data_IF_613925615975
#
_entry.id   IF_613925615975
#
_cell.length_a   1.000
_cell.length_b   1.000
_cell.length_c   1.000
_cell.angle_alpha   90.00
_cell.angle_beta   90.00
_cell.angle_gamma   90.00
#
_symmetry.space_group_name_H-M   'P 1'
#
loop_
_entity.id
_entity.type
_entity.pdbx_description
1 polymer ?
#
# COMPACT_ATOMS: atom_id res chain seq x y z
N UNK A 1 87.70 -22.95 13.80
CA UNK A 1 86.95 -21.77 13.06
C UNK A 1 85.52 -22.29 12.24
N UNK A 2 84.39 -22.54 12.91
CA UNK A 2 82.72 -23.00 12.19
C UNK A 2 82.11 -21.86 12.42
N UNK A 3 82.03 -21.42 10.53
CA UNK A 3 80.98 -19.88 10.54
C UNK A 3 79.40 -21.02 10.69
N UNK A 4 78.72 -20.31 11.75
CA UNK A 4 77.49 -20.63 11.63
C UNK A 4 76.50 -19.76 10.31
N UNK A 5 76.41 -20.39 9.80
CA UNK A 5 75.35 -20.02 8.47
C UNK A 5 74.12 -20.12 8.69
N UNK A 6 73.46 -18.51 9.34
CA UNK A 6 72.30 -18.34 10.20
C UNK A 6 71.06 -18.58 9.16
N UNK A 7 70.09 -19.09 9.35
CA UNK A 7 68.79 -19.30 8.51
C UNK A 7 67.95 -18.45 8.56
N UNK A 8 68.35 -17.02 7.79
CA UNK A 8 67.25 -16.02 7.45
C UNK A 8 66.69 -15.64 6.41
N UNK A 9 66.59 -16.84 5.67
CA UNK A 9 65.46 -16.67 4.15
C UNK A 9 64.11 -17.38 4.86
N UNK A 10 64.18 -17.57 5.61
CA UNK A 10 62.26 -19.07 5.94
C UNK A 10 61.58 -17.92 6.59
N UNK A 11 62.33 -17.00 7.39
CA UNK A 11 61.06 -16.25 8.26
C UNK A 11 60.74 -15.19 7.53
N UNK A 12 61.54 -14.88 7.10
CA UNK A 12 60.95 -13.34 5.95
C UNK A 12 59.90 -13.80 4.81
N UNK A 13 59.64 -14.90 4.17
CA UNK A 13 59.12 -15.63 3.45
C UNK A 13 57.54 -15.71 4.40
N UNK A 14 57.99 -16.42 4.81
CA UNK A 14 56.84 -16.78 6.20
C UNK A 14 55.84 -15.61 6.32
N UNK A 15 56.57 -14.52 6.57
CA UNK A 15 55.65 -12.74 7.21
C UNK A 15 55.36 -12.34 6.19
N UNK A 16 56.44 -12.29 5.15
CA UNK A 16 55.51 -11.63 3.86
C UNK A 16 54.17 -12.64 3.30
N UNK A 17 54.29 -13.61 3.22
CA UNK A 17 52.87 -14.70 3.14
C UNK A 17 52.15 -14.42 4.26
N UNK A 18 52.20 -14.32 5.13
CA UNK A 18 51.18 -13.96 6.06
C UNK A 18 50.65 -12.86 5.86
N UNK A 19 51.24 -11.12 5.90
CA UNK A 19 51.09 -10.67 5.45
C UNK A 19 50.08 -10.44 3.88
N UNK A 20 50.14 -10.50 3.48
CA UNK A 20 49.53 -11.10 1.97
C UNK A 20 48.29 -11.75 1.78
N UNK A 21 48.22 -12.77 2.79
CA UNK A 21 46.95 -13.39 3.07
C UNK A 21 45.92 -12.17 4.07
N UNK A 22 46.30 -11.96 4.71
CA UNK A 22 45.72 -10.86 5.91
C UNK A 22 45.18 -9.86 5.13
N UNK A 23 46.07 -9.05 4.26
CA UNK A 23 45.79 -7.95 3.06
C UNK A 23 44.47 -8.81 2.17
N UNK A 24 44.60 -9.87 1.06
CA UNK A 24 43.13 -10.35 0.46
C UNK A 24 42.54 -10.69 1.23
N UNK A 25 42.44 -11.10 2.31
CA UNK A 25 41.54 -11.69 3.65
C UNK A 25 40.53 -10.12 3.55
N UNK A 26 41.40 -9.17 3.90
CA UNK A 26 40.74 -7.31 4.52
C UNK A 26 40.00 -6.94 3.24
N UNK A 27 40.78 -6.84 1.87
CA UNK A 27 40.05 -6.88 0.85
C UNK A 27 38.99 -7.00 0.07
N UNK A 28 38.72 -8.66 0.43
CA UNK A 28 37.60 -9.51 0.30
C UNK A 28 36.33 -9.36 0.91
N UNK A 29 36.83 -8.80 2.23
CA UNK A 29 35.61 -8.87 3.69
C UNK A 29 35.22 -7.10 3.40
N UNK A 30 36.16 -6.18 2.68
CA UNK A 30 35.75 -4.86 2.13
C UNK A 30 34.75 -4.96 0.92
N UNK A 31 34.85 -5.80 0.10
CA UNK A 31 34.26 -5.68 -0.97
C UNK A 31 32.86 -6.68 -0.61
N UNK A 32 32.80 -7.50 0.00
CA UNK A 32 31.55 -8.44 0.16
C UNK A 32 30.45 -7.09 1.36
N UNK A 33 31.11 -6.34 2.22
CA UNK A 33 30.79 -5.63 3.37
C UNK A 33 30.26 -4.50 2.37
N UNK A 34 30.80 -3.88 1.59
CA UNK A 34 30.27 -3.15 0.82
C UNK A 34 28.88 -3.43 -0.43
N UNK A 35 29.13 -4.99 -0.84
CA UNK A 35 28.32 -5.52 -2.11
C UNK A 35 26.86 -5.67 -1.24
N UNK A 36 26.99 -6.24 0.25
CA UNK A 36 25.95 -6.48 0.99
C UNK A 36 25.44 -5.36 1.77
N UNK A 37 26.21 -4.18 2.00
CA UNK A 37 25.76 -3.52 2.71
C UNK A 37 25.25 -2.65 2.51
N UNK A 38 25.39 -1.88 1.51
CA UNK A 38 24.89 -0.80 0.19
C UNK A 38 23.38 -1.14 0.20
N UNK A 39 22.74 -2.41 -0.15
CA UNK A 39 21.32 -2.55 -0.57
C UNK A 39 21.13 -2.72 0.60
N UNK A 40 21.22 -3.44 1.54
CA UNK A 40 21.03 -3.76 2.99
C UNK A 40 20.29 -2.11 3.43
N UNK A 41 21.32 -1.18 3.77
CA UNK A 41 21.54 0.13 4.31
C UNK A 41 20.16 0.84 3.19
N UNK A 42 20.37 0.76 1.92
CA UNK A 42 19.41 1.74 1.19
C UNK A 42 17.92 1.04 1.60
N UNK A 43 17.90 -0.38 1.64
CA UNK A 43 16.39 -1.39 1.97
C UNK A 43 16.05 -0.20 3.07
N UNK A 44 16.54 -0.11 3.96
CA UNK A 44 16.37 0.28 5.55
C UNK A 44 16.23 1.67 5.59
N UNK A 45 16.64 2.93 4.84
CA UNK A 45 16.63 4.12 4.45
C UNK A 45 15.65 4.53 3.34
N UNK A 46 15.09 3.67 2.28
CA UNK A 46 14.53 3.78 1.38
C UNK A 46 13.09 4.22 2.07
N UNK A 47 12.33 5.38 1.48
CA UNK A 47 11.51 6.14 1.86
C UNK A 47 10.63 4.65 1.83
N UNK A 48 9.75 4.55 2.49
CA UNK A 48 8.14 3.51 1.84
C UNK A 48 7.28 4.81 1.71
N UNK A 49 7.82 5.07 0.37
CA UNK A 49 7.16 5.46 -0.33
C UNK A 49 6.05 5.14 -1.03
N UNK A 50 4.96 5.04 -0.35
CA UNK A 50 3.62 3.91 -1.48
C UNK A 50 3.46 5.85 -2.45
N UNK A 51 4.45 5.82 -3.25
CA UNK A 51 3.55 6.55 -4.30
C UNK A 51 3.14 4.94 -5.27
N UNK A 52 2.28 4.41 -4.70
CA UNK A 52 1.82 3.75 -4.98
C UNK A 52 0.84 4.63 -6.66
N UNK A 53 1.51 4.24 -7.73
CA UNK A 53 1.22 4.92 -8.97
C UNK A 53 -0.18 4.83 -8.91
N UNK A 54 -1.02 5.92 -8.51
CA UNK A 54 -2.32 6.22 -8.85
C UNK A 54 -2.81 5.39 -10.24
N UNK A 55 -2.93 4.47 -10.29
CA UNK A 55 -3.97 3.35 -10.94
C UNK A 55 -5.51 3.35 -11.34
N UNK A 56 -5.90 3.88 -12.17
CA UNK A 56 -7.45 4.02 -12.27
C UNK A 56 -8.19 2.94 -12.61
N UNK A 57 -8.62 2.24 -12.09
CA UNK A 57 -9.49 1.29 -12.39
C UNK A 57 -10.78 1.39 -12.68
N UNK A 58 -11.27 0.47 -13.64
CA UNK A 58 -12.31 0.47 -13.96
C UNK A 58 -13.55 -0.30 -12.92
N UNK A 59 -14.35 0.57 -12.81
CA UNK A 59 -15.21 -0.56 -11.95
C UNK A 59 -16.78 -0.45 -12.62
N UNK A 60 -17.54 0.68 -13.80
CA UNK A 60 -18.45 0.63 -14.39
C UNK A 60 -18.97 1.43 -15.44
N UNK A 61 -19.57 1.10 -16.11
CA UNK A 61 -21.02 2.26 -17.30
C UNK A 61 -21.70 3.03 -16.50
N UNK A 62 -21.44 4.35 -16.29
CA UNK A 62 -22.19 5.20 -15.81
C UNK A 62 -23.56 5.16 -16.31
N UNK A 63 -23.66 5.13 -17.93
CA UNK A 63 -24.80 5.24 -18.35
C UNK A 63 -26.22 3.94 -17.52
N UNK A 64 -24.99 2.81 -16.89
CA UNK A 64 -25.90 1.49 -16.83
C UNK A 64 -26.40 2.00 -14.84
N UNK A 65 -26.01 2.99 -14.55
CA UNK A 65 -26.49 3.12 -13.28
C UNK A 65 -27.23 4.13 -12.45
N UNK A 66 -28.33 3.16 -12.06
CA UNK A 66 -29.55 4.26 -11.78
C UNK A 66 -29.04 5.70 -10.70
N UNK A 67 -29.89 6.60 -11.23
CA UNK A 67 -29.83 7.43 -10.17
C UNK A 67 -30.73 7.65 -8.95
N UNK A 68 -29.75 8.24 -8.16
CA UNK A 68 -30.64 8.12 -6.67
C UNK A 68 -30.69 6.51 -5.65
N UNK A 69 -30.21 5.47 -6.32
CA UNK A 69 -30.01 4.23 -5.91
C UNK A 69 -28.75 4.07 -5.54
N UNK A 70 -27.68 3.58 -4.47
CA UNK A 70 -26.83 3.02 -4.05
C UNK A 70 -26.52 1.91 -4.77
N UNK A 71 -25.58 1.28 -6.15
CA UNK A 71 -25.03 0.19 -6.30
C UNK A 71 -23.78 -0.14 -5.42
N UNK A 72 -23.58 -1.66 -5.26
CA UNK A 72 -22.63 -2.27 -4.49
C UNK A 72 -21.81 -2.56 -6.26
N UNK A 73 -20.99 -2.04 -6.64
CA UNK A 73 -20.15 -2.89 -7.63
C UNK A 73 -18.37 -3.19 -6.96
N UNK A 74 -18.01 -4.59 -7.89
CA UNK A 74 -16.88 -4.96 -7.80
C UNK A 74 -15.99 -4.71 -9.24
N UNK A 75 -14.52 -4.54 -9.05
CA UNK A 75 -14.01 -4.52 -10.01
C UNK A 75 -12.30 -4.63 -9.26
N UNK A 76 -11.45 -5.00 -10.05
CA UNK A 76 -10.14 -5.27 -9.85
C UNK A 76 -8.78 -4.32 -9.83
N UNK A 77 -8.65 -4.38 -8.80
CA UNK A 77 -7.73 -3.18 -8.46
C UNK A 77 -6.04 -3.78 -8.38
N UNK A 78 -5.07 -3.63 -9.58
CA UNK A 78 -3.84 -3.70 -9.80
C UNK A 78 -3.11 -3.04 -8.64
N UNK A 79 -2.16 -4.09 -8.02
CA UNK A 79 -1.03 -3.18 -6.89
C UNK A 79 0.06 -4.07 -7.21
N UNK A 80 1.12 -2.80 -7.93
CA UNK A 80 2.47 -3.19 -8.06
C UNK A 80 3.30 -2.97 -7.52
N UNK A 81 3.57 -3.77 -6.44
CA UNK A 81 4.99 -3.68 -5.60
C UNK A 81 6.09 -4.48 -5.94
N UNK A 82 7.48 -3.56 -6.22
CA UNK A 82 8.40 -3.37 -6.35
C UNK A 82 8.66 -4.82 -7.44
N UNK A 83 8.42 -6.19 -7.42
CA UNK A 83 8.40 -7.33 -7.68
C UNK A 83 7.13 -7.80 -7.69
N UNK A 84 5.75 -7.70 -7.59
CA UNK A 84 4.71 -8.39 -7.38
C UNK A 84 3.57 -7.74 -8.24
N UNK A 85 3.09 -8.35 -9.59
CA UNK A 85 1.67 -7.75 -9.80
C UNK A 85 0.78 -8.54 -9.05
N UNK A 86 -0.16 -8.28 -8.04
CA UNK A 86 -1.33 -8.99 -7.74
C UNK A 86 -2.53 -7.96 -7.94
N UNK A 87 -3.37 -8.92 -8.51
CA UNK A 87 -4.89 -8.28 -8.81
C UNK A 87 -5.86 -8.98 -7.81
N UNK A 88 -6.28 -8.07 -6.92
CA UNK A 88 -7.31 -8.03 -5.92
C UNK A 88 -8.81 -7.96 -6.22
N UNK A 89 -9.50 -8.34 -5.66
CA UNK A 89 -10.85 -8.19 -5.92
C UNK A 89 -11.48 -7.38 -5.04
N UNK A 90 -12.33 -5.69 -4.96
CA UNK A 90 -12.49 -4.98 -4.11
C UNK A 90 -13.62 -4.38 -4.65
N UNK A 91 -14.94 -4.09 -3.60
CA UNK A 91 -15.98 -3.94 -3.79
C UNK A 91 -15.60 -2.27 -3.55
N UNK A 92 -16.92 -1.70 -4.07
CA UNK A 92 -16.89 -0.34 -3.58
C UNK A 92 -18.83 0.08 -4.03
N UNK A 93 -19.41 1.15 -3.53
CA UNK A 93 -20.32 1.66 -3.57
C UNK A 93 -20.32 2.93 -3.88
N UNK A 94 -21.17 2.49 -5.38
CA UNK A 94 -21.65 4.02 -6.18
C UNK A 94 -22.63 4.63 -6.20
N UNK A 95 -22.79 5.90 -5.99
CA UNK A 95 -24.31 6.48 -5.89
C UNK A 95 -23.88 7.65 -6.81
N UNK A 96 -24.88 7.38 -7.86
CA UNK A 96 -24.82 8.26 -8.93
C UNK A 96 -25.79 9.28 -8.70
N UNK A 97 -25.83 10.75 -8.47
CA UNK A 97 -26.43 12.09 -8.09
C UNK A 97 -27.31 12.44 -9.16
N UNK A 98 -26.69 12.52 -10.20
CA UNK A 98 -27.08 13.17 -11.46
C UNK A 98 -25.88 12.69 -12.74
N UNK A 99 -26.80 12.49 -14.14
CA UNK A 99 -26.08 12.40 -15.01
C UNK A 99 -24.55 12.03 -15.45
N UNK A 100 -23.69 13.14 -14.65
CA UNK A 100 -22.50 13.55 -14.22
C UNK A 100 -21.87 13.50 -13.03
N UNK A 101 -22.37 13.33 -12.12
CA UNK A 101 -22.58 13.42 -10.70
C UNK A 101 -22.51 12.14 -10.12
N UNK A 102 -21.12 10.97 -10.01
CA UNK A 102 -21.20 9.95 -8.75
C UNK A 102 -20.50 10.43 -7.58
N UNK A 103 -20.52 9.46 -6.78
CA UNK A 103 -19.73 9.36 -5.63
C UNK A 103 -19.38 8.40 -5.04
N UNK A 104 -18.49 7.75 -4.72
CA UNK A 104 -17.55 6.30 -4.97
C UNK A 104 -17.18 6.50 -3.47
N UNK A 105 -17.88 5.71 -2.63
CA UNK A 105 -17.27 5.07 -1.21
C UNK A 105 -16.64 3.95 -0.90
N UNK A 106 -15.72 3.52 -0.46
CA UNK A 106 -15.11 2.93 0.46
C UNK A 106 -15.85 1.80 1.14
N UNK A 107 -16.26 0.73 0.68
CA UNK A 107 -17.37 -0.29 1.80
C UNK A 107 -17.01 -0.36 3.05
N UNK A 108 -15.91 0.47 3.57
CA UNK A 108 -15.68 -0.02 5.08
C UNK A 108 -16.14 0.97 6.05
N UNK A 109 -16.60 0.86 7.34
CA UNK A 109 -17.29 1.35 8.19
C UNK A 109 -16.35 2.06 8.71
N UNK A 110 -16.53 3.62 9.08
CA UNK A 110 -15.34 4.38 9.42
C UNK A 110 -14.91 4.32 11.03
N UNK A 111 -15.78 3.67 11.66
CA UNK A 111 -15.62 2.83 13.06
C UNK A 111 -15.10 2.27 13.13
N UNK A 112 -15.20 0.76 13.13
CA UNK A 112 -13.93 -0.09 12.76
C UNK A 112 -13.90 -0.88 11.46
N UNK A 113 -13.89 -0.73 11.02
CA UNK A 113 -13.89 -1.15 10.12
C UNK A 113 -14.72 -2.68 9.54
N UNK A 114 -15.62 -2.35 10.02
CA UNK A 114 -16.84 -3.66 9.52
C UNK A 114 -17.48 -2.84 8.07
N UNK A 115 -18.13 -3.86 7.28
CA UNK A 115 -18.81 -3.82 5.94
C UNK A 115 -19.98 -3.34 6.41
N UNK A 116 -20.51 -2.04 5.31
CA UNK A 116 -21.93 -1.71 5.70
C UNK A 116 -22.98 -1.92 4.60
N UNK A 117 -23.36 -1.66 4.64
CA UNK A 117 -25.16 -2.18 3.71
C UNK A 117 -25.79 -1.24 3.76
N UNK A 118 -26.23 -0.62 2.49
CA UNK A 118 -27.36 -0.31 1.75
C UNK A 118 -29.12 -0.61 2.27
N UNK A 119 -29.76 -0.10 2.74
CA UNK A 119 -31.20 -0.51 3.14
C UNK A 119 -32.10 0.20 2.49
N UNK A 120 -32.50 -0.42 1.66
CA UNK A 120 -33.58 0.59 0.55
C UNK A 120 -34.57 0.92 1.34
N UNK A 121 -34.91 0.26 2.12
CA UNK A 121 -36.43 0.52 3.25
C UNK A 121 -36.22 1.75 3.91
N UNK A 122 -35.02 2.13 4.68
CA UNK A 122 -35.44 2.99 5.48
C UNK A 122 -33.97 4.41 4.48
N UNK A 123 -33.60 4.19 3.44
CA UNK A 123 -32.80 4.62 2.82
C UNK A 123 -31.54 5.06 3.42
N UNK A 124 -30.93 3.92 4.14
CA UNK A 124 -29.46 4.25 4.33
C UNK A 124 -28.98 3.33 4.58
N UNK A 125 -27.04 3.94 4.87
CA UNK A 125 -26.48 3.07 4.85
C UNK A 125 -26.47 2.39 6.71
N UNK A 126 -26.35 1.35 6.67
CA UNK A 126 -26.03 0.56 7.78
C UNK A 126 -24.88 -0.22 8.23
N UNK A 127 -24.32 -0.45 9.37
CA UNK A 127 -22.78 -0.62 10.00
C UNK A 127 -23.69 -1.64 11.01
N UNK A 128 -23.95 -3.26 10.51
CA UNK A 128 -24.45 -4.51 11.15
C UNK A 128 -23.45 -4.37 12.48
N UNK A 129 -22.80 -4.23 12.69
CA UNK A 129 -21.39 -4.52 13.79
C UNK A 129 -21.71 -3.59 15.11
N UNK A 130 -21.78 -2.11 15.14
CA UNK A 130 -22.38 -1.88 16.22
C UNK A 130 -23.48 -0.54 15.96
N UNK A 131 -24.20 -0.58 14.71
CA UNK A 131 -25.35 0.14 14.66
C UNK A 131 -24.77 1.53 14.11
N UNK A 132 -23.83 1.74 13.43
CA UNK A 132 -23.51 2.87 12.77
C UNK A 132 -23.94 3.61 11.99
N UNK A 133 -25.01 4.75 11.61
CA UNK A 133 -26.12 4.83 10.44
C UNK A 133 -25.57 6.41 9.72
N UNK A 134 -25.48 6.01 8.28
CA UNK A 134 -25.25 6.71 7.29
C UNK A 134 -25.98 7.23 6.44
N UNK A 135 -26.37 8.55 5.66
CA UNK A 135 -27.34 9.06 4.66
C UNK A 135 -26.62 8.04 3.12
N UNK A 136 -27.65 8.67 2.35
CA UNK A 136 -27.15 8.05 0.66
C UNK A 136 -25.41 9.29 0.33
N UNK A 137 -25.54 10.30 1.17
CA UNK A 137 -24.18 10.73 0.56
C UNK A 137 -23.45 10.89 1.99
N UNK A 138 -23.35 9.63 2.59
CA UNK A 138 -22.23 9.55 3.27
C UNK A 138 -22.15 9.93 4.55
N UNK A 139 -23.24 11.40 4.93
CA UNK A 139 -23.49 11.48 6.41
C UNK A 139 -23.06 10.49 7.43
N UNK A 140 -23.24 10.81 8.88
CA UNK A 140 -23.27 9.97 10.27
C UNK A 140 -24.32 10.80 9.95
N UNK A 141 -25.82 9.41 10.42
CA UNK A 141 -26.80 10.43 11.17
C UNK A 141 -26.81 9.31 12.72
N UNK A 142 -26.10 8.67 12.96
CA UNK A 142 -26.20 7.89 14.37
C UNK A 142 -25.13 6.93 14.53
N UNK A 143 -25.26 6.22 15.56
CA UNK A 143 -24.04 5.50 15.98
C UNK A 143 -22.82 5.98 16.21
N UNK A 144 -21.77 4.86 16.80
CA UNK A 144 -19.78 5.58 17.35
C UNK A 144 -19.52 5.62 15.81
N UNK A 145 -19.60 5.99 14.54
CA UNK A 145 -19.04 6.25 13.47
C UNK A 145 -18.33 8.04 13.77
N UNK A 146 -17.04 7.72 13.60
CA UNK A 146 -16.70 9.10 14.17
C UNK A 146 -16.64 10.50 13.22
N UNK A 147 -16.85 9.82 12.16
CA UNK A 147 -16.37 10.43 10.71
C UNK A 147 -17.62 10.21 9.49
N UNK A 148 -17.86 10.72 8.76
CA UNK A 148 -18.51 10.13 7.35
C UNK A 148 -17.92 9.33 6.70
N UNK A 149 -18.65 8.23 5.87
CA UNK A 149 -17.71 7.37 4.94
C UNK A 149 -17.33 7.98 4.52
N UNK A 150 -16.13 6.98 3.98
CA UNK A 150 -14.53 7.32 3.17
C UNK A 150 -14.75 7.87 1.86
N UNK A 151 -15.00 8.42 0.86
CA UNK A 151 -14.86 8.69 -0.34
C UNK A 151 -13.41 8.03 -1.21
N UNK A 152 -13.66 7.24 -2.23
CA UNK A 152 -12.68 7.31 -3.37
C UNK A 152 -12.29 8.17 -4.27
N UNK A 153 -11.14 8.46 -4.86
CA UNK A 153 -10.99 9.51 -5.65
C UNK A 153 -11.71 8.47 -7.02
N UNK A 154 -12.66 9.44 -7.65
CA UNK A 154 -13.40 8.75 -8.90
C UNK A 154 -12.94 9.97 -10.00
N UNK A 155 -13.46 9.32 -11.30
CA UNK A 155 -13.65 10.46 -12.30
C UNK A 155 -14.71 9.29 -13.75
N UNK A 156 -15.33 10.01 -14.23
CA UNK A 156 -16.10 9.87 -15.42
C UNK A 156 -15.10 10.36 -16.81
N UNK A 157 -14.63 8.89 -17.43
CA UNK A 157 -14.11 9.07 -19.06
C UNK A 157 -14.66 8.15 -19.91
N UNK A 158 -15.01 9.34 -20.63
CA UNK A 158 -16.23 8.34 -22.13
C UNK A 158 -17.17 7.39 -21.50
N UNK A 159 -17.98 8.27 -20.35
CA UNK A 159 -19.23 7.29 -19.58
C UNK A 159 -18.64 6.15 -18.72
N UNK A 160 -17.23 5.81 -18.89
CA UNK A 160 -16.63 5.15 -17.94
C UNK A 160 -16.32 5.46 -16.43
N UNK A 161 -16.95 4.63 -15.45
CA UNK A 161 -16.22 5.32 -14.11
C UNK A 161 -15.08 4.55 -13.56
N UNK A 162 -13.73 5.78 -13.50
CA UNK A 162 -12.50 5.00 -12.61
C UNK A 162 -12.49 5.49 -11.68
N UNK A 163 -11.67 4.88 -10.70
CA UNK A 163 -11.43 5.16 -9.66
C UNK A 163 -10.24 4.40 -9.24
N UNK A 164 -9.69 5.38 -7.86
CA UNK A 164 -8.42 4.98 -7.29
C UNK A 164 -8.67 4.29 -5.84
N UNK A 165 -8.30 3.29 -5.77
CA UNK A 165 -8.22 2.43 -4.48
C UNK A 165 -7.56 2.85 -3.34
N UNK A 166 -8.38 3.34 -2.31
CA UNK A 166 -7.18 4.07 -1.02
C UNK A 166 -8.25 2.96 0.04
N UNK A 167 -7.28 2.79 1.21
CA UNK A 167 -7.62 2.36 2.29
C UNK A 167 -7.62 3.72 3.44
N UNK A 168 -7.87 3.45 4.59
CA UNK A 168 -8.16 4.80 5.03
C UNK A 168 -8.00 3.86 6.60
N UNK A 169 -7.35 5.01 7.47
CA UNK A 169 -7.39 4.32 9.06
C UNK A 169 -8.93 4.74 9.78
N UNK A 170 -9.13 3.23 10.63
CA UNK A 170 -10.37 3.44 10.70
C UNK A 170 -11.08 3.99 12.51
N UNK A 171 -11.87 4.50 13.08
CA UNK A 171 -11.82 4.80 14.69
C UNK A 171 -11.34 5.89 14.89
N UNK A 172 -10.78 7.08 13.89
CA UNK A 172 -10.14 8.69 14.24
C UNK A 172 -11.23 9.38 13.38
N UNK A 173 -11.27 10.75 13.81
CA UNK A 173 -12.07 11.99 13.18
C UNK A 173 -11.03 12.09 11.58
N UNK A 174 -10.34 12.14 11.65
CA UNK A 174 -9.68 12.58 10.36
C UNK A 174 -9.45 11.05 9.31
N UNK A 175 -9.59 12.03 8.10
CA UNK A 175 -9.52 10.81 7.02
C UNK A 175 -8.02 10.62 6.42
N UNK A 176 -7.34 9.78 6.79
CA UNK A 176 -5.79 9.28 6.75
C UNK A 176 -5.79 8.17 6.17
N UNK A 177 -5.28 8.30 4.86
CA UNK A 177 -5.01 6.94 4.14
C UNK A 177 -3.61 6.26 4.40
N UNK A 178 -3.75 4.99 4.71
CA UNK A 178 -2.98 3.86 5.08
C UNK A 178 -1.73 3.59 4.33
#
# INVERSE_FOLDING_TARGET
MQEESQPLSADKFSAARRMFLKLLIGIMTFFMSVLLGIPFIRALIAPRSRTAQQTWDRVADVNSLPIGQPVRMNFFARTEDAYRHETTVHSVWVVKHSPDVVTVFSPICTHLGCYFKWDAGTGHFECPCHGSVFSIDGKVLGGPAPRPLDTLPAKIENGVLLITWEQFKVGIQEKVPV
#
